data_IF_306756864778
#
_entry.id   IF_306756864778
#
_cell.length_a   1.000
_cell.length_b   1.000
_cell.length_c   1.000
_cell.angle_alpha   90.00
_cell.angle_beta   90.00
_cell.angle_gamma   90.00
#
_symmetry.space_group_name_H-M   'P 1'
#
loop_
_entity.id
_entity.type
_entity.pdbx_description
1 polymer ?
#
# COMPACT_ATOMS: atom_id res chain seq x y z
N UNK A 1 44.22 29.74 -7.81
CA UNK A 1 43.14 29.89 -8.80
C UNK A 1 41.89 29.32 -8.17
N UNK A 2 40.93 30.19 -8.01
CA UNK A 2 39.65 29.60 -7.33
C UNK A 2 39.48 29.41 -8.71
N UNK A 3 37.94 28.10 -8.06
CA UNK A 3 37.17 27.80 -8.86
C UNK A 3 35.92 28.90 -9.76
N UNK A 4 35.54 28.55 -10.22
CA UNK A 4 34.46 29.59 -10.88
C UNK A 4 33.29 29.02 -10.22
N UNK A 5 32.75 30.21 -9.08
CA UNK A 5 31.47 29.95 -8.73
C UNK A 5 30.38 29.79 -9.74
N UNK A 6 29.63 28.31 -9.41
CA UNK A 6 29.15 27.94 -10.12
C UNK A 6 27.56 29.40 -10.02
N UNK A 7 26.83 29.80 -11.05
CA UNK A 7 26.08 30.73 -10.70
C UNK A 7 24.36 29.67 -10.72
N UNK A 8 24.33 28.92 -9.94
CA UNK A 8 23.36 28.41 -9.46
C UNK A 8 21.90 29.38 -9.26
N UNK A 9 20.94 29.08 -10.15
CA UNK A 9 20.00 29.57 -9.89
C UNK A 9 18.72 28.90 -9.16
N UNK A 10 18.52 29.78 -8.28
CA UNK A 10 17.79 29.66 -6.88
C UNK A 10 16.67 29.01 -7.20
N UNK A 11 15.61 29.75 -7.73
CA UNK A 11 14.71 29.53 -8.57
C UNK A 11 14.69 27.99 -9.15
N UNK A 12 15.62 27.38 -9.97
CA UNK A 12 15.38 26.00 -10.35
C UNK A 12 15.61 25.27 -9.50
N UNK A 13 16.85 25.33 -8.54
CA UNK A 13 16.48 24.19 -7.11
C UNK A 13 15.10 24.59 -6.25
N UNK A 14 14.79 25.31 -6.38
CA UNK A 14 13.72 25.25 -5.53
C UNK A 14 12.47 24.27 -6.11
N UNK A 15 12.37 24.55 -7.82
CA UNK A 15 11.29 23.93 -8.54
C UNK A 15 11.64 22.40 -8.60
N UNK A 16 13.07 22.06 -8.37
CA UNK A 16 13.55 20.90 -8.38
C UNK A 16 12.95 19.86 -6.90
N UNK A 17 12.25 20.78 -5.88
CA UNK A 17 12.21 20.29 -4.50
C UNK A 17 10.87 20.31 -4.68
N UNK A 18 9.81 21.26 -5.60
CA UNK A 18 8.61 21.44 -5.66
C UNK A 18 7.89 19.95 -6.13
N UNK A 19 8.82 19.62 -7.08
CA UNK A 19 8.36 18.74 -8.07
C UNK A 19 8.95 17.60 -7.40
N UNK A 20 9.66 17.49 -6.30
CA UNK A 20 10.06 15.69 -5.38
C UNK A 20 9.37 15.69 -4.75
N UNK A 21 8.43 16.42 -3.94
CA UNK A 21 7.27 16.55 -2.82
C UNK A 21 6.05 16.22 -3.60
N UNK A 22 5.79 16.23 -4.83
CA UNK A 22 4.68 16.10 -6.14
C UNK A 22 4.61 14.60 -5.99
N UNK A 23 6.04 14.15 -6.85
CA UNK A 23 6.25 13.00 -7.10
C UNK A 23 6.37 12.44 -6.24
N UNK A 24 6.73 11.89 -5.00
CA UNK A 24 7.05 11.44 -3.94
C UNK A 24 5.34 11.15 -3.37
N UNK A 25 4.33 12.28 -3.05
CA UNK A 25 3.37 11.97 -2.81
C UNK A 25 2.36 11.17 -4.08
N UNK A 26 2.95 11.62 -5.37
CA UNK A 26 1.93 10.16 -6.22
C UNK A 26 2.68 8.69 -6.33
N UNK A 27 4.22 8.84 -5.65
CA UNK A 27 4.58 7.47 -5.94
C UNK A 27 3.47 6.32 -4.24
N UNK A 28 3.66 7.51 -3.48
CA UNK A 28 3.51 6.54 -2.09
C UNK A 28 1.50 6.36 -2.37
N UNK A 29 0.73 7.10 -3.44
CA UNK A 29 -0.58 6.62 -3.38
C UNK A 29 -0.42 5.91 -4.48
N UNK A 30 0.28 5.38 -5.71
CA UNK A 30 0.51 4.42 -6.02
C UNK A 30 0.39 2.90 -5.84
N UNK A 31 1.03 2.89 -4.58
CA UNK A 31 1.64 1.52 -4.21
C UNK A 31 0.57 1.00 -3.64
N UNK A 32 -0.34 1.20 -3.51
CA UNK A 32 -1.70 -0.26 -3.35
C UNK A 32 -2.82 0.10 -4.51
N UNK A 33 -2.43 0.82 -5.45
CA UNK A 33 -3.54 1.47 -7.25
C UNK A 33 -3.97 -0.15 -7.55
N UNK A 34 -5.08 0.02 -7.73
CA UNK A 34 -5.74 -0.96 -8.99
C UNK A 34 -5.89 -0.66 -10.11
N UNK A 35 -4.65 0.32 -10.93
CA UNK A 35 -4.90 0.42 -11.97
C UNK A 35 -3.42 0.60 -12.72
N UNK A 36 -2.64 1.36 -11.32
CA UNK A 36 -1.01 1.50 -11.70
C UNK A 36 -0.08 -0.20 -11.32
N UNK A 37 0.81 -0.46 -12.54
CA UNK A 37 1.90 -1.02 -12.25
C UNK A 37 3.10 -0.93 -11.53
N UNK A 38 3.98 -2.11 -11.62
CA UNK A 38 5.27 -2.44 -11.25
C UNK A 38 6.24 -0.89 -11.88
N UNK A 39 5.74 -0.93 -13.38
CA UNK A 39 6.49 -0.39 -14.24
C UNK A 39 6.51 0.83 -14.08
N UNK A 40 4.66 1.51 -13.45
CA UNK A 40 4.44 2.95 -13.57
C UNK A 40 5.19 3.72 -12.44
N UNK A 41 5.20 2.77 -11.26
CA UNK A 41 6.39 3.36 -10.14
C UNK A 41 7.44 3.31 -10.37
N UNK A 42 8.43 2.52 -10.96
CA UNK A 42 9.54 2.78 -11.65
C UNK A 42 10.09 3.97 -12.56
N UNK A 43 8.63 3.79 -13.36
CA UNK A 43 9.04 5.29 -13.94
C UNK A 43 9.08 6.87 -13.18
N UNK A 44 8.03 6.48 -12.59
CA UNK A 44 7.78 7.56 -11.06
C UNK A 44 9.73 7.90 -10.56
N UNK A 45 9.95 6.76 -10.18
CA UNK A 45 11.33 6.53 -9.47
C UNK A 45 12.46 7.31 -9.93
N UNK A 46 12.35 6.64 -11.69
CA UNK A 46 13.88 7.44 -12.44
C UNK A 46 12.95 8.96 -12.42
N UNK A 47 11.70 9.54 -12.36
CA UNK A 47 11.51 11.03 -12.21
C UNK A 47 11.85 11.62 -11.06
N UNK A 48 11.47 10.94 -9.78
CA UNK A 48 12.62 11.46 -8.25
C UNK A 48 13.67 11.44 -8.67
N UNK A 49 14.33 10.18 -9.37
CA UNK A 49 15.68 10.52 -9.08
C UNK A 49 16.69 11.23 -10.86
N UNK A 50 15.93 11.68 -11.19
CA UNK A 50 16.40 12.95 -12.35
C UNK A 50 16.30 14.00 -11.42
N UNK A 51 14.95 14.86 -10.58
CA UNK A 51 15.31 15.53 -10.06
C UNK A 51 15.83 15.78 -9.12
N UNK A 52 16.66 14.63 -8.16
CA UNK A 52 17.58 14.39 -7.43
C UNK A 52 18.95 14.93 -8.03
N UNK A 53 19.18 14.35 -9.41
CA UNK A 53 20.48 14.73 -9.85
C UNK A 53 20.35 16.22 -10.19
N UNK A 54 19.69 16.48 -10.00
CA UNK A 54 19.24 18.01 -11.02
C UNK A 54 20.33 18.78 -9.32
N UNK A 55 19.43 18.40 -7.96
CA UNK A 55 19.83 19.12 -7.15
C UNK A 55 21.38 18.83 -6.89
N UNK A 56 21.47 17.88 -7.05
CA UNK A 56 23.30 16.89 -6.62
C UNK A 56 24.11 18.32 -7.19
N UNK A 57 23.96 18.99 -8.56
CA UNK A 57 24.66 19.77 -9.16
C UNK A 57 24.81 21.03 -8.35
N UNK A 58 24.71 21.45 -7.41
CA UNK A 58 24.27 22.84 -6.10
C UNK A 58 24.86 22.34 -4.68
N UNK A 59 25.63 21.10 -4.91
CA UNK A 59 26.41 20.30 -3.95
C UNK A 59 26.54 21.58 -2.47
N UNK A 60 27.11 22.58 -2.62
CA UNK A 60 27.62 23.02 -1.56
C UNK A 60 26.49 24.08 -0.61
N UNK A 61 25.26 24.19 -1.71
CA UNK A 61 24.28 24.93 -1.27
C UNK A 61 22.85 24.14 -0.76
N UNK A 62 22.94 23.05 -0.97
CA UNK A 62 21.89 22.24 -0.49
C UNK A 62 21.48 22.01 1.14
N UNK A 63 22.36 21.39 1.43
CA UNK A 63 22.74 21.58 2.92
C UNK A 63 22.18 22.91 3.90
N UNK A 64 22.00 24.17 3.47
CA UNK A 64 21.73 25.36 3.75
C UNK A 64 20.28 25.74 2.95
N UNK A 65 20.09 25.35 2.26
CA UNK A 65 19.06 25.84 1.05
C UNK A 65 17.87 24.73 1.92
N UNK A 66 17.92 23.29 2.39
CA UNK A 66 17.24 21.93 2.42
C UNK A 66 16.67 22.20 3.72
N UNK A 67 17.89 22.55 4.57
CA UNK A 67 17.80 22.38 6.43
C UNK A 67 16.22 23.12 6.73
N UNK A 68 15.97 24.23 6.27
CA UNK A 68 14.06 24.39 6.83
C UNK A 68 13.18 23.22 6.43
N UNK A 69 13.30 22.99 5.77
CA UNK A 69 12.15 22.26 4.75
C UNK A 69 12.24 20.36 5.80
N UNK A 70 13.44 19.79 6.56
CA UNK A 70 13.56 19.30 7.35
C UNK A 70 12.42 18.67 7.77
N UNK A 71 11.78 19.53 8.37
CA UNK A 71 11.02 19.85 10.02
C UNK A 71 9.31 20.41 9.27
N UNK A 72 9.50 20.80 7.91
CA UNK A 72 8.17 21.43 7.77
C UNK A 72 7.16 20.39 7.97
N UNK A 73 5.58 20.07 8.29
CA UNK A 73 4.89 19.31 8.91
C UNK A 73 3.91 18.31 8.15
N UNK A 74 4.63 18.34 7.19
CA UNK A 74 4.27 17.66 5.57
C UNK A 74 5.05 16.89 5.15
N UNK A 75 4.93 15.52 5.07
CA UNK A 75 5.33 13.96 4.98
C UNK A 75 6.44 14.05 3.62
N UNK A 76 5.64 14.87 2.49
CA UNK A 76 6.32 14.96 1.18
C UNK A 76 7.50 15.57 1.20
N UNK A 77 6.88 16.84 2.18
CA UNK A 77 8.05 18.20 2.19
C UNK A 77 9.53 17.31 3.55
N UNK A 78 9.22 16.90 4.10
CA UNK A 78 10.09 16.30 4.80
C UNK A 78 11.29 14.89 3.89
N UNK A 79 10.53 14.45 2.97
CA UNK A 79 11.28 13.52 2.24
C UNK A 79 11.96 14.21 0.96
N UNK A 80 11.07 15.19 0.10
CA UNK A 80 11.77 16.02 -0.99
C UNK A 80 13.15 16.80 -0.04
N UNK A 81 13.21 16.88 1.08
CA UNK A 81 14.53 17.72 1.97
C UNK A 81 15.43 17.46 2.27
N UNK A 82 14.91 15.85 2.97
CA UNK A 82 15.77 14.45 3.33
C UNK A 82 16.96 13.83 2.31
N UNK A 83 16.07 13.38 1.18
CA UNK A 83 16.30 12.74 0.60
C UNK A 83 17.41 13.20 -0.27
N UNK A 84 17.60 14.30 -1.21
CA UNK A 84 18.79 14.99 -2.09
C UNK A 84 19.91 14.67 -0.89
N UNK A 85 19.96 15.37 0.47
CA UNK A 85 20.68 16.19 1.48
C UNK A 85 21.38 14.10 1.72
N UNK A 86 20.80 13.24 1.50
CA UNK A 86 21.02 11.82 2.01
C UNK A 86 21.73 10.80 1.30
N UNK A 87 21.39 11.43 -0.22
CA UNK A 87 22.08 11.55 -2.01
C UNK A 87 23.41 11.87 -2.09
N UNK A 88 23.91 13.21 -0.93
CA UNK A 88 24.76 13.41 -1.53
C UNK A 88 26.59 12.93 -0.83
N UNK A 89 25.50 11.53 0.03
CA UNK A 89 26.27 10.84 0.71
C UNK A 89 27.89 11.77 1.38
N UNK A 90 27.90 12.48 1.99
CA UNK A 90 28.44 13.79 2.80
C UNK A 90 28.32 13.38 4.24
N UNK A 91 28.99 13.49 5.26
CA UNK A 91 28.72 13.35 6.82
C UNK A 91 27.49 14.41 7.39
N UNK A 92 28.07 15.63 7.11
CA UNK A 92 27.54 16.73 7.55
C UNK A 92 25.91 16.84 7.33
N UNK A 93 25.65 16.37 5.80
CA UNK A 93 24.56 16.49 5.24
C UNK A 93 23.35 15.31 6.30
N UNK A 94 24.35 13.90 6.54
CA UNK A 94 23.70 12.99 6.89
C UNK A 94 23.37 13.35 8.42
N UNK A 95 24.16 14.02 8.93
CA UNK A 95 24.24 14.83 10.48
C UNK A 95 23.03 15.28 10.65
N UNK A 96 22.95 15.84 9.43
CA UNK A 96 21.54 17.26 9.58
C UNK A 96 20.23 16.20 9.55
N UNK A 97 20.22 15.74 8.51
CA UNK A 97 19.23 14.53 8.79
C UNK A 97 18.44 13.88 9.74
N UNK A 98 19.80 13.28 10.32
CA UNK A 98 19.17 12.12 11.57
C UNK A 98 19.16 13.51 12.71
N UNK A 99 19.71 14.14 13.20
CA UNK A 99 19.15 15.68 13.75
C UNK A 99 17.53 15.49 13.95
N UNK A 100 17.48 16.08 12.45
CA UNK A 100 16.08 16.60 12.35
C UNK A 100 14.88 15.20 12.59
N UNK A 101 15.85 13.98 12.11
CA UNK A 101 14.58 13.09 12.72
C UNK A 101 14.83 12.46 13.77
N UNK A 102 15.52 12.68 14.57
CA UNK A 102 15.63 12.67 16.47
C UNK A 102 14.36 13.64 16.87
N UNK A 103 14.43 14.74 16.47
CA UNK A 103 13.65 15.99 16.90
C UNK A 103 12.20 15.77 16.26
N UNK A 104 11.70 15.00 15.01
CA UNK A 104 10.75 15.48 14.41
C UNK A 104 9.57 14.43 15.18
N UNK A 105 8.18 15.08 14.56
CA UNK A 105 6.93 14.02 14.80
C UNK A 105 6.29 13.95 13.93
N UNK A 106 5.24 13.21 13.94
CA UNK A 106 3.64 13.26 12.61
C UNK A 106 4.07 12.65 11.32
N UNK A 107 3.44 13.90 10.78
CA UNK A 107 3.92 14.05 9.13
C UNK A 107 5.44 13.88 8.80
N UNK A 108 6.56 14.71 9.49
CA UNK A 108 7.72 14.90 9.19
C UNK A 108 8.23 14.04 9.51
N UNK A 109 8.05 13.32 10.86
CA UNK A 109 8.94 11.99 10.83
C UNK A 109 8.68 10.71 9.86
N UNK A 110 7.93 10.96 9.47
CA UNK A 110 7.01 9.79 8.33
C UNK A 110 7.38 10.19 7.14
N UNK A 111 7.80 11.44 6.80
CA UNK A 111 8.75 11.78 5.56
C UNK A 111 10.36 11.62 6.14
N UNK A 112 10.69 12.06 6.92
CA UNK A 112 12.68 11.32 6.89
C UNK A 112 12.52 9.96 6.69
N UNK A 113 11.59 9.35 7.61
CA UNK A 113 11.80 7.60 7.71
C UNK A 113 11.52 7.36 6.33
N UNK A 114 10.65 7.54 5.51
CA UNK A 114 10.76 7.39 4.21
C UNK A 114 12.11 7.94 3.49
N UNK A 115 12.79 8.81 3.30
CA UNK A 115 13.63 8.98 2.71
C UNK A 115 14.93 8.08 3.67
N UNK A 116 15.37 7.79 5.06
CA UNK A 116 16.39 6.81 5.46
C UNK A 116 15.80 5.87 4.87
N UNK A 117 14.90 5.36 4.74
CA UNK A 117 14.74 3.90 4.28
C UNK A 117 14.55 3.74 2.39
N UNK A 118 14.85 4.60 2.01
CA UNK A 118 15.29 4.79 0.19
C UNK A 118 16.23 5.05 0.02
N UNK A 119 17.11 6.22 0.76
CA UNK A 119 17.87 5.93 -0.01
C UNK A 119 19.39 5.52 0.74
N UNK A 120 20.83 5.32 0.74
CA UNK A 120 22.10 4.50 1.20
C UNK A 120 21.93 4.89 2.81
N UNK A 121 22.27 3.51 3.44
CA UNK A 121 22.00 3.89 4.76
C UNK A 121 23.82 4.01 5.60
N UNK A 122 24.56 3.88 4.69
CA UNK A 122 26.12 3.76 5.11
C UNK A 122 26.40 4.67 6.09
N UNK A 123 26.01 6.07 6.02
CA UNK A 123 26.02 7.10 7.07
C UNK A 123 25.16 7.15 8.01
N UNK A 124 24.17 6.69 7.87
CA UNK A 124 22.57 7.14 8.97
C UNK A 124 22.53 5.52 10.35
N UNK A 125 22.95 4.58 9.64
CA UNK A 125 22.74 3.01 9.90
C UNK A 125 23.00 3.25 12.01
N UNK A 126 24.02 3.67 12.40
CA UNK A 126 24.34 3.57 13.71
C UNK A 126 23.40 5.05 13.81
N UNK A 127 23.02 5.65 13.70
CA UNK A 127 21.99 6.92 14.24
C UNK A 127 20.74 6.42 14.44
N UNK A 128 20.80 5.30 13.63
CA UNK A 128 19.14 4.61 13.56
C UNK A 128 19.05 3.50 14.42
N UNK A 129 20.12 2.80 14.48
CA UNK A 129 19.93 2.01 15.40
C UNK A 129 19.88 2.76 17.43
N UNK A 130 20.54 3.46 17.12
CA UNK A 130 20.53 4.45 18.66
C UNK A 130 19.18 5.05 18.45
N UNK A 131 18.43 5.60 17.74
CA UNK A 131 16.93 5.98 17.78
C UNK A 131 15.78 5.13 17.91
N UNK A 132 16.62 3.60 17.66
CA UNK A 132 15.61 2.51 17.90
C UNK A 132 15.59 2.17 19.21
N UNK A 133 17.16 2.08 19.91
CA UNK A 133 17.38 1.77 21.21
C UNK A 133 17.10 2.77 22.41
N UNK A 134 16.79 3.86 21.95
CA UNK A 134 17.05 5.18 23.14
C UNK A 134 15.54 5.90 22.69
N UNK A 135 14.83 6.34 21.46
CA UNK A 135 14.07 6.96 20.63
C UNK A 135 12.79 6.84 21.78
N UNK A 136 12.41 7.77 21.37
CA UNK A 136 10.74 7.84 21.81
C UNK A 136 10.21 6.71 21.39
N UNK A 137 8.82 5.88 21.54
CA UNK A 137 8.29 5.03 20.87
C UNK A 137 7.91 5.14 19.19
N UNK A 138 6.92 6.54 18.90
CA UNK A 138 7.51 6.80 17.74
C UNK A 138 8.67 6.82 16.73
N UNK A 139 9.62 7.30 17.38
CA UNK A 139 10.78 7.50 16.59
C UNK A 139 11.35 6.58 16.75
N UNK A 140 11.43 5.14 17.60
CA UNK A 140 12.07 4.19 17.77
C UNK A 140 11.57 3.29 16.66
N UNK A 141 10.42 3.34 16.41
CA UNK A 141 9.35 2.39 15.42
C UNK A 141 9.28 3.01 13.97
N UNK A 142 9.85 4.72 13.88
CA UNK A 142 10.30 4.50 12.44
C UNK A 142 11.52 4.68 12.10
N UNK A 143 12.57 4.28 13.08
CA UNK A 143 13.65 3.84 13.17
C UNK A 143 14.26 2.45 12.11
N UNK A 144 13.57 1.36 13.37
CA UNK A 144 13.01 0.10 12.49
C UNK A 144 12.60 0.31 11.99
N UNK A 145 11.46 0.90 11.28
CA UNK A 145 11.08 1.00 9.99
C UNK A 145 11.96 0.81 8.87
N UNK A 146 12.90 2.01 8.57
CA UNK A 146 13.72 2.56 7.81
C UNK A 146 15.18 1.55 8.20
N UNK A 147 15.57 0.61 9.16
CA UNK A 147 16.30 -0.58 9.53
C UNK A 147 16.27 -1.64 8.64
N UNK A 148 14.45 -1.66 8.79
CA UNK A 148 14.07 -3.59 8.03
C UNK A 148 14.01 -2.92 6.57
N UNK A 149 13.74 -1.86 6.11
CA UNK A 149 14.20 -1.42 4.56
C UNK A 149 15.48 -1.78 4.10
N UNK A 150 16.52 -1.42 4.90
CA UNK A 150 17.71 -2.21 4.79
C UNK A 150 18.17 -3.42 4.89
N UNK A 151 16.90 -4.18 5.81
CA UNK A 151 17.49 -5.53 6.13
C UNK A 151 18.79 -5.30 7.45
N UNK A 152 18.62 -4.33 7.57
CA UNK A 152 19.57 -4.33 9.56
C UNK A 152 18.86 -4.05 10.88
N UNK A 153 17.96 -4.67 10.81
CA UNK A 153 17.23 -4.91 11.62
C UNK A 153 16.97 -6.28 12.47
N UNK A 154 17.03 -6.55 13.43
CA UNK A 154 17.19 -8.01 14.13
C UNK A 154 15.81 -8.02 14.91
N UNK A 155 14.90 -9.25 13.83
CA UNK A 155 14.01 -9.01 14.41
C UNK A 155 13.32 -9.82 16.08
N UNK A 156 14.58 -9.96 16.38
CA UNK A 156 14.84 -10.82 17.99
C UNK A 156 14.52 -9.37 18.69
N UNK A 157 14.64 -8.24 18.28
CA UNK A 157 14.92 -7.30 19.39
C UNK A 157 13.98 -7.06 20.43
N UNK A 158 14.41 -7.17 21.63
CA UNK A 158 13.10 -6.87 22.78
C UNK A 158 12.62 -5.52 22.55
N UNK A 159 12.95 -4.62 22.22
CA UNK A 159 12.53 -3.10 22.13
C UNK A 159 11.70 -3.52 21.19
N UNK A 160 11.93 -4.59 19.74
CA UNK A 160 10.54 -4.65 19.16
C UNK A 160 9.29 -5.15 20.05
N UNK A 161 9.83 -5.72 20.32
CA UNK A 161 8.06 -6.45 21.15
C UNK A 161 7.99 -5.87 21.95
N UNK A 162 8.58 -4.49 22.73
CA UNK A 162 7.46 -3.47 23.56
C UNK A 162 7.33 -2.74 22.86
N UNK A 163 7.71 -2.67 21.63
CA UNK A 163 6.46 -1.52 20.83
C UNK A 163 5.07 -2.04 20.25
N UNK A 164 5.34 -3.51 20.28
CA UNK A 164 3.96 -4.10 19.97
C UNK A 164 3.01 -3.59 20.98
N UNK A 165 3.79 -3.67 22.21
CA UNK A 165 2.74 -4.07 23.40
C UNK A 165 2.84 -2.38 23.78
N UNK A 166 2.59 -1.42 22.96
CA UNK A 166 3.04 0.20 23.35
C UNK A 166 1.69 0.47 23.20
N UNK A 167 1.13 1.34 24.45
CA UNK A 167 0.24 2.32 24.78
C UNK A 167 -0.47 3.10 23.40
N UNK A 168 0.25 3.64 22.27
CA UNK A 168 0.08 4.26 21.12
C UNK A 168 -0.44 3.31 19.97
N UNK A 169 -1.75 3.21 19.67
CA UNK A 169 -2.06 2.27 18.53
C UNK A 169 -1.45 2.38 17.52
N UNK A 170 -0.60 3.88 16.95
CA UNK A 170 -0.41 3.89 15.42
C UNK A 170 0.81 3.82 15.64
N UNK A 171 2.03 3.63 17.25
CA UNK A 171 3.06 2.92 17.61
C UNK A 171 2.23 1.21 16.90
N UNK A 172 2.04 0.60 17.65
CA UNK A 172 1.40 -1.10 17.50
C UNK A 172 1.29 -1.76 15.97
N UNK A 173 0.64 -0.56 15.53
CA UNK A 173 0.30 -0.87 14.23
C UNK A 173 1.79 -0.74 12.86
N UNK A 174 2.30 -0.14 13.48
CA UNK A 174 3.85 0.77 12.68
C UNK A 174 4.79 -0.75 12.93
N UNK A 175 4.70 -1.48 14.26
CA UNK A 175 5.11 -2.95 14.64
C UNK A 175 5.03 -3.74 13.91
N UNK A 176 3.78 -3.90 13.61
CA UNK A 176 3.14 -5.13 12.87
C UNK A 176 3.61 -4.76 11.71
N UNK A 177 3.76 -3.55 10.88
CA UNK A 177 4.19 -3.27 9.81
C UNK A 177 5.91 -3.81 9.44
N UNK A 178 6.43 -3.23 10.42
CA UNK A 178 7.73 -3.96 10.58
C UNK A 178 8.01 -5.43 10.64
N UNK A 179 7.06 -5.83 11.74
CA UNK A 179 7.26 -7.36 11.92
C UNK A 179 6.65 -8.45 10.34
N UNK A 180 6.07 -7.44 9.68
CA UNK A 180 5.69 -8.12 8.48
C UNK A 180 6.71 -8.30 7.31
N UNK A 181 7.67 -7.14 7.33
CA UNK A 181 8.87 -7.03 6.79
C UNK A 181 10.08 -7.69 7.02
N UNK A 182 10.60 -8.29 8.46
CA UNK A 182 11.63 -8.50 9.32
C UNK A 182 11.64 -9.93 9.71
N UNK A 183 10.60 -10.87 9.96
CA UNK A 183 10.19 -11.92 10.44
C UNK A 183 9.98 -12.84 9.02
N UNK A 184 10.89 -14.17 8.97
CA UNK A 184 10.83 -14.71 8.04
C UNK A 184 9.51 -15.68 7.97
N UNK A 185 9.23 -16.02 6.30
CA UNK A 185 7.72 -16.61 6.18
C UNK A 185 8.01 -18.05 7.43
N UNK A 186 7.19 -18.70 7.62
CA UNK A 186 6.96 -19.73 8.58
C UNK A 186 8.02 -20.02 9.54
N UNK A 187 9.34 -19.16 10.10
CA UNK A 187 9.65 -19.44 11.24
C UNK A 187 9.61 -18.79 12.54
N UNK A 188 8.22 -17.91 13.15
CA UNK A 188 7.95 -16.71 13.16
C UNK A 188 8.14 -16.59 15.03
N UNK A 189 9.13 -15.58 15.50
CA UNK A 189 9.36 -15.43 16.27
C UNK A 189 8.05 -15.21 17.17
N UNK A 190 8.33 -15.46 18.61
CA UNK A 190 6.78 -15.66 18.89
C UNK A 190 6.57 -13.52 19.54
N UNK A 191 5.26 -13.57 18.86
CA UNK A 191 4.37 -12.12 18.55
C UNK A 191 3.56 -11.81 19.56
N UNK A 192 2.93 -11.27 19.64
CA UNK A 192 1.71 -11.01 20.76
C UNK A 192 0.30 -10.88 19.90
N UNK A 193 0.52 -12.14 19.01
CA UNK A 193 -0.76 -11.74 18.18
C UNK A 193 -2.55 -12.39 18.18
N UNK A 194 -2.15 -12.75 19.73
CA UNK A 194 -3.68 -12.92 20.38
C UNK A 194 -4.82 -11.54 20.88
N UNK A 195 -3.30 -10.77 21.57
CA UNK A 195 -3.46 -9.70 22.07
C UNK A 195 -3.79 -8.20 20.87
N UNK A 196 -3.10 -8.67 19.80
CA UNK A 196 -3.37 -8.03 18.73
C UNK A 196 -4.57 -7.88 17.49
N UNK A 197 -4.95 -9.29 17.74
CA UNK A 197 -6.44 -9.45 17.08
C UNK A 197 -7.46 -9.49 18.24
N UNK A 198 -7.76 -9.29 19.66
CA UNK A 198 -8.46 -9.17 20.44
C UNK A 198 -8.97 -8.02 20.65
N UNK A 199 -7.91 -7.35 20.42
CA UNK A 199 -8.02 -5.45 21.23
C UNK A 199 -8.90 -4.77 20.23
N UNK A 200 -9.54 -3.64 20.86
CA UNK A 200 -10.52 -3.08 20.23
C UNK A 200 -10.15 -2.19 18.80
N UNK A 201 -8.48 -1.93 19.06
CA UNK A 201 -7.74 -0.44 17.61
C UNK A 201 -8.04 -1.69 16.70
N UNK A 202 -9.07 -1.07 15.53
CA UNK A 202 -9.39 -1.54 14.34
C UNK A 202 -7.65 -1.72 13.41
N UNK A 203 -6.90 -0.48 13.27
CA UNK A 203 -5.90 -0.33 12.44
C UNK A 203 -4.49 -1.54 13.01
N UNK A 204 -4.87 -1.68 14.63
CA UNK A 204 -3.58 -2.45 14.91
C UNK A 204 -4.08 -3.87 14.63
N UNK A 205 -5.24 -4.25 14.98
CA UNK A 205 -5.47 -5.70 14.04
C UNK A 205 -5.52 -5.84 12.39
N UNK A 206 -5.68 -4.63 12.42
CA UNK A 206 -5.39 -4.99 10.45
C UNK A 206 -4.24 -4.77 10.02
N UNK A 207 -2.92 -4.22 10.89
CA UNK A 207 -1.95 -4.25 10.35
C UNK A 207 -1.27 -5.45 10.75
N UNK A 208 -2.31 -6.46 12.04
CA UNK A 208 -1.37 -7.31 12.66
C UNK A 208 -2.21 -9.15 11.27
N UNK A 209 -3.43 -8.87 10.93
CA UNK A 209 -3.45 -9.45 10.27
C UNK A 209 -2.46 -9.34 8.60
N UNK A 210 -2.28 -8.50 8.01
CA UNK A 210 -1.01 -8.03 7.07
C UNK A 210 0.29 -8.64 7.93
N UNK A 211 0.55 -8.18 8.58
CA UNK A 211 1.99 -8.92 9.06
C UNK A 211 1.68 -10.64 9.21
N UNK A 212 0.32 -11.15 9.38
CA UNK A 212 0.53 -12.72 9.61
C UNK A 212 0.33 -13.04 7.71
N UNK A 213 -0.06 -12.56 6.99
CA UNK A 213 -0.59 -12.50 5.38
C UNK A 213 1.06 -12.77 5.05
N UNK A 214 2.15 -11.54 5.07
CA UNK A 214 3.35 -11.50 4.60
C UNK A 214 4.09 -12.70 5.50
N UNK A 215 4.01 -12.85 6.53
CA UNK A 215 4.64 -13.98 7.65
C UNK A 215 4.61 -15.50 7.17
N UNK A 216 3.10 -15.37 6.37
CA UNK A 216 2.48 -16.94 6.06
C UNK A 216 2.22 -17.24 7.22
N UNK A 217 1.71 -17.04 8.03
CA UNK A 217 1.06 -17.73 9.19
C UNK A 217 -0.27 -18.37 8.76
N UNK A 218 -0.25 -19.91 9.55
CA UNK A 218 -1.04 -21.02 8.79
C UNK A 218 -2.58 -20.97 9.14
N UNK A 219 -2.65 -20.50 10.50
CA UNK A 219 -3.90 -19.60 11.03
C UNK A 219 -4.41 -18.69 10.49
N UNK A 220 -4.34 -18.09 9.84
CA UNK A 220 -4.44 -16.72 9.17
C UNK A 220 -5.89 -16.83 8.39
N UNK A 221 -6.29 -17.66 7.67
CA UNK A 221 -7.25 -17.73 6.35
C UNK A 221 -8.69 -17.92 7.43
N UNK A 222 -8.38 -18.94 8.89
CA UNK A 222 -9.25 -19.24 9.95
C UNK A 222 -9.47 -18.00 10.47
N UNK A 223 -8.59 -17.56 10.62
CA UNK A 223 -9.26 -16.12 11.61
C UNK A 223 -9.82 -15.10 10.73
N UNK A 224 -9.21 -14.65 9.39
CA UNK A 224 -9.91 -13.52 8.47
C UNK A 224 -11.06 -14.28 8.07
N UNK A 225 -11.72 -15.55 8.12
CA UNK A 225 -13.05 -16.00 8.04
C UNK A 225 -13.79 -16.04 8.61
N UNK A 226 -13.16 -16.15 10.40
CA UNK A 226 -14.21 -15.84 11.06
C UNK A 226 -14.48 -14.62 11.43
N UNK A 227 -13.55 -13.73 11.40
CA UNK A 227 -14.07 -12.38 12.06
C UNK A 227 -15.14 -11.75 10.31
N UNK A 228 -14.34 -12.13 9.16
CA UNK A 228 -15.40 -11.41 8.06
C UNK A 228 -17.04 -11.35 8.28
N UNK A 229 -17.09 -13.12 8.49
CA UNK A 229 -18.24 -13.40 8.97
C UNK A 229 -19.26 -12.80 9.93
N UNK A 230 -18.39 -12.53 10.98
CA UNK A 230 -18.79 -12.30 12.44
C UNK A 230 -19.63 -10.60 12.23
N UNK A 231 -18.78 -9.78 11.33
CA UNK A 231 -19.30 -8.54 11.49
C UNK A 231 -18.29 -7.37 10.14
N UNK A 232 -18.79 -8.23 9.39
CA UNK A 232 -18.04 -7.97 7.54
C UNK A 232 -17.68 -6.06 7.76
N UNK A 233 -18.65 -5.28 7.97
CA UNK A 233 -18.64 -3.60 7.50
C UNK A 233 -17.42 -3.32 8.92
N UNK A 234 -17.19 -4.00 10.33
CA UNK A 234 -16.42 -3.40 11.07
C UNK A 234 -14.75 -4.22 10.36
N UNK A 235 -14.83 -5.11 9.91
CA UNK A 235 -14.04 -6.25 10.25
C UNK A 235 -13.28 -6.27 8.43
N UNK A 236 -13.62 -4.88 7.78
CA UNK A 236 -12.84 -5.01 6.18
C UNK A 236 -11.60 -5.39 5.67
N UNK A 237 -10.56 -5.32 6.85
CA UNK A 237 -8.98 -6.08 6.70
C UNK A 237 -9.67 -7.75 6.40
N UNK A 238 -10.08 -8.03 7.31
CA UNK A 238 -10.41 -9.29 7.33
C UNK A 238 -11.13 -10.28 6.40
N UNK A 239 -12.18 -9.10 5.77
CA UNK A 239 -12.91 -9.47 4.25
C UNK A 239 -12.19 -9.63 3.38
N UNK A 240 -11.36 -8.37 3.23
CA UNK A 240 -10.07 -8.56 2.31
C UNK A 240 -9.53 -9.54 1.86
N UNK A 241 -8.86 -10.08 3.17
CA UNK A 241 -7.75 -11.06 3.42
C UNK A 241 -8.68 -12.55 3.13
N UNK A 242 -9.75 -12.59 3.51
CA UNK A 242 -10.06 -13.34 3.38
C UNK A 242 -10.62 -14.02 1.98
N UNK A 243 -11.28 -13.04 0.82
CA UNK A 243 -10.99 -13.16 -0.11
C UNK A 243 -9.83 -13.60 -0.90
N UNK A 244 -9.04 -12.76 -0.50
CA UNK A 244 -7.38 -12.82 -1.15
C UNK A 244 -7.00 -14.40 -1.19
N UNK A 245 -7.29 -14.96 0.03
CA UNK A 245 -6.65 -16.33 0.34
C UNK A 245 -7.52 -17.25 0.48
N UNK A 246 -8.62 -16.89 0.62
CA UNK A 246 -9.46 -18.36 0.17
C UNK A 246 -9.58 -18.86 -1.11
N UNK A 247 -9.40 -20.63 -0.87
CA UNK A 247 -9.86 -21.06 -2.05
C UNK A 247 -10.95 -21.39 -2.79
N UNK A 248 -11.20 -22.45 -4.02
CA UNK A 248 -12.60 -22.31 -4.74
C UNK A 248 -13.87 -23.25 -3.58
N UNK A 249 -12.78 -23.96 -2.51
CA UNK A 249 -14.10 -24.33 -1.81
C UNK A 249 -15.04 -23.54 -0.98
N UNK A 250 -14.70 -22.02 -0.67
CA UNK A 250 -15.29 -21.27 -0.07
C UNK A 250 -16.07 -20.59 -0.79
N UNK A 251 -16.55 -21.21 -2.01
CA UNK A 251 -17.07 -19.79 -2.64
C UNK A 251 -18.27 -19.79 -2.77
N UNK A 252 -19.24 -20.43 -2.15
CA UNK A 252 -20.82 -20.14 -1.70
C UNK A 252 -20.32 -19.18 -0.90
N UNK A 253 -19.60 -19.21 0.14
CA UNK A 253 -19.05 -18.20 1.73
C UNK A 253 -18.78 -16.87 0.69
N UNK A 254 -17.96 -16.66 0.33
CA UNK A 254 -17.71 -15.51 -0.48
C UNK A 254 -18.61 -14.94 -1.14
N UNK A 255 -19.44 -15.35 -2.13
CA UNK A 255 -20.81 -14.86 -2.66
C UNK A 255 -21.60 -14.26 -1.66
N UNK A 256 -21.87 -15.77 -0.98
CA UNK A 256 -22.86 -14.93 0.76
C UNK A 256 -22.92 -13.60 1.25
N UNK A 257 -21.29 -13.49 1.53
CA UNK A 257 -20.55 -12.56 2.24
C UNK A 257 -20.66 -11.24 1.30
N UNK A 258 -20.12 -11.49 -0.18
CA UNK A 258 -20.14 -9.95 -0.87
C UNK A 258 -21.60 -10.13 -1.19
N UNK A 259 -22.76 -10.24 -1.37
CA UNK A 259 -24.15 -10.09 -1.32
C UNK A 259 -24.22 -9.15 0.36
N UNK A 260 -24.16 -9.51 0.73
CA UNK A 260 -24.53 -8.61 2.67
C UNK A 260 -24.77 -7.37 2.40
N UNK A 261 -25.94 -6.59 2.90
CA UNK A 261 -26.08 -4.81 2.07
C UNK A 261 -25.17 -4.23 3.25
N UNK A 262 -23.99 -4.50 4.48
CA UNK A 262 -23.06 -4.22 4.95
C UNK A 262 -21.99 -4.21 4.46
N UNK A 263 -22.05 -4.47 3.30
CA UNK A 263 -20.74 -4.61 2.37
C UNK A 263 -21.16 -3.41 1.06
N UNK A 264 -22.19 -3.32 0.38
CA UNK A 264 -22.40 -1.72 0.07
C UNK A 264 -21.94 -2.36 -1.26
N UNK A 265 -21.34 -1.17 -1.86
CA UNK A 265 -20.87 -1.03 -3.05
C UNK A 265 -19.14 -1.68 -2.77
N UNK A 266 -18.71 -1.98 -1.36
CA UNK A 266 -17.49 -2.99 -1.08
C UNK A 266 -17.84 -4.47 -1.82
N UNK A 267 -18.62 -5.00 -1.98
CA UNK A 267 -18.74 -6.69 -2.73
C UNK A 267 -18.61 -6.51 -3.84
N UNK A 268 -18.67 -6.24 -4.57
CA UNK A 268 -17.77 -6.26 -5.95
C UNK A 268 -16.21 -6.35 -5.77
N UNK A 269 -15.68 -5.84 -4.91
CA UNK A 269 -14.45 -5.85 -4.84
C UNK A 269 -14.30 -7.20 -4.35
N UNK A 270 -14.54 -7.08 -2.89
CA UNK A 270 -14.51 -8.74 -2.71
C UNK A 270 -14.77 -9.85 -3.72
N UNK A 271 -15.43 -9.76 -4.62
CA UNK A 271 -15.66 -10.68 -5.84
C UNK A 271 -14.59 -10.67 -6.71
N UNK A 272 -14.18 -9.55 -6.82
CA UNK A 272 -12.73 -8.92 -7.83
C UNK A 272 -11.67 -9.69 -7.34
N UNK A 273 -11.54 -9.55 -6.09
CA UNK A 273 -10.27 -9.91 -4.87
C UNK A 273 -10.12 -11.45 -4.91
N UNK A 274 -11.42 -12.23 -5.01
CA UNK A 274 -11.52 -13.76 -5.31
C UNK A 274 -11.15 -14.32 -6.13
N UNK A 275 -11.24 -13.83 -7.57
CA UNK A 275 -11.50 -13.86 -8.59
C UNK A 275 -11.49 -15.24 -9.51
N UNK A 276 -12.93 -15.77 -8.74
CA UNK A 276 -13.38 -16.85 -8.89
C UNK A 276 -14.76 -16.79 -10.15
N UNK A 277 -14.38 -17.44 -11.57
CA UNK A 277 -15.19 -17.08 -12.83
C UNK A 277 -16.72 -17.48 -12.55
N UNK A 278 -17.29 -18.19 -11.69
CA UNK A 278 -18.23 -18.11 -11.15
C UNK A 278 -18.89 -17.00 -10.75
N UNK A 279 -18.18 -16.02 -10.00
CA UNK A 279 -18.62 -14.28 -9.51
C UNK A 279 -19.05 -13.30 -10.92
N UNK A 280 -18.90 -14.16 -12.17
CA UNK A 280 -19.13 -12.99 -13.23
C UNK A 280 -20.09 -12.80 -13.67
N UNK A 281 -21.14 -13.44 -13.79
CA UNK A 281 -22.60 -13.14 -13.48
C UNK A 281 -23.45 -12.44 -13.04
N UNK A 282 -22.64 -12.57 -11.82
CA UNK A 282 -23.16 -11.72 -10.64
C UNK A 282 -22.90 -10.18 -10.78
N UNK A 283 -21.40 -10.06 -11.03
CA UNK A 283 -21.00 -8.97 -11.12
C UNK A 283 -21.71 -8.06 -12.54
N UNK A 284 -21.96 -8.78 -14.10
CA UNK A 284 -22.55 -8.57 -15.09
C UNK A 284 -24.18 -8.10 -14.26
N UNK A 285 -24.46 -8.33 -13.87
CA UNK A 285 -26.09 -8.24 -12.78
C UNK A 285 -25.96 -6.88 -12.10
N UNK A 286 -24.68 -7.00 -11.39
CA UNK A 286 -24.88 -5.76 -10.45
C UNK A 286 -24.31 -4.88 -11.31
N UNK A 287 -23.79 -4.60 -12.89
CA UNK A 287 -23.65 -3.63 -13.28
C UNK A 287 -24.90 -2.78 -13.99
N UNK A 288 -25.64 -3.35 -13.46
CA UNK A 288 -27.44 -3.04 -14.19
C UNK A 288 -28.09 -2.51 -13.11
N UNK A 289 -27.82 -2.46 -11.74
CA UNK A 289 -28.47 -2.03 -10.66
C UNK A 289 -28.64 -0.18 -10.66
N UNK A 290 -29.78 0.34 -10.20
CA UNK A 290 -29.93 1.86 -10.21
C UNK A 290 -28.69 2.21 -9.45
N UNK A 291 -28.15 1.80 -8.16
CA UNK A 291 -26.95 2.77 -7.34
C UNK A 291 -25.74 2.63 -8.21
N UNK A 292 -25.54 3.65 -8.48
CA UNK A 292 -23.88 4.12 -9.70
C UNK A 292 -22.89 3.67 -8.92
N UNK A 293 -22.54 3.72 -7.69
CA UNK A 293 -21.14 2.82 -6.78
C UNK A 293 -21.11 1.75 -7.04
N UNK A 294 -22.29 0.82 -6.62
CA UNK A 294 -22.30 -0.67 -6.94
C UNK A 294 -21.99 -0.95 -8.10
N UNK A 295 -22.35 -0.08 -8.85
CA UNK A 295 -22.58 -0.49 -10.95
C UNK A 295 -21.00 -0.18 -11.43
N UNK A 296 -20.74 0.93 -10.76
CA UNK A 296 -19.22 1.33 -10.86
C UNK A 296 -18.32 0.35 -10.31
N UNK A 297 -18.22 -0.37 -9.09
CA UNK A 297 -17.44 -1.04 -8.07
C UNK A 297 -17.42 -2.32 -9.13
N UNK A 298 -19.15 -3.00 -9.75
CA UNK A 298 -18.64 -4.10 -10.51
C UNK A 298 -18.09 -4.37 -11.65
N UNK A 299 -18.00 -3.20 -12.01
CA UNK A 299 -17.53 -2.81 -13.35
C UNK A 299 -15.79 -3.06 -13.55
N UNK A 300 -15.50 -2.65 -12.24
CA UNK A 300 -13.87 -2.54 -11.36
C UNK A 300 -13.32 -3.91 -11.46
N UNK A 301 -14.37 -4.51 -10.49
CA UNK A 301 -14.48 -5.73 -9.99
C UNK A 301 -13.97 -7.06 -11.15
N UNK A 302 -15.09 -6.74 -12.61
CA UNK A 302 -14.98 -7.39 -14.01
C UNK A 302 -13.63 -7.15 -14.80
N UNK A 303 -13.20 -6.31 -14.23
CA UNK A 303 -12.02 -5.63 -15.11
C UNK A 303 -10.52 -6.37 -14.69
N UNK A 304 -10.82 -6.12 -13.20
CA UNK A 304 -9.40 -6.77 -12.19
C UNK A 304 -9.54 -8.37 -12.59
N UNK A 305 -11.45 -9.09 -12.85
CA UNK A 305 -11.16 -10.22 -13.15
C UNK A 305 -10.85 -10.73 -14.42
N UNK A 306 -11.36 -9.93 -15.50
CA UNK A 306 -11.08 -10.30 -17.05
C UNK A 306 -10.09 -9.95 -17.95
N UNK A 307 -9.37 -8.54 -17.06
CA UNK A 307 -8.21 -7.84 -17.72
C UNK A 307 -9.02 -7.11 -18.79
N UNK A 308 -10.69 -7.08 -18.77
CA UNK A 308 -11.01 -6.25 -20.11
C UNK A 308 -11.86 -4.92 -19.42
N UNK A 309 -11.30 -3.81 -19.77
CA UNK A 309 -12.01 -2.36 -19.28
C UNK A 309 -13.48 -2.43 -19.93
N UNK A 310 -14.64 -2.26 -19.24
CA UNK A 310 -15.90 -1.93 -19.58
C UNK A 310 -16.70 -0.88 -19.32
N UNK A 311 -15.74 0.09 -18.89
CA UNK A 311 -16.41 1.37 -18.42
C UNK A 311 -16.38 1.94 -20.24
N UNK A 312 -18.03 2.39 -19.48
CA UNK A 312 -18.63 3.38 -21.07
C UNK A 312 -18.45 5.02 -20.50
N UNK A 313 -19.33 6.09 -21.44
CA UNK A 313 -19.21 7.04 -21.29
C UNK A 313 -19.88 7.53 -20.54
N UNK A 314 -20.95 6.87 -20.03
CA UNK A 314 -22.30 7.66 -19.42
C UNK A 314 -21.25 7.85 -17.79
N UNK A 315 -21.09 9.10 -17.31
CA UNK A 315 -21.14 9.47 -15.66
C UNK A 315 -22.47 9.75 -14.74
N UNK A 316 -22.11 9.15 -13.98
CA UNK A 316 -23.47 9.60 -12.77
C UNK A 316 -22.77 9.84 -11.14
N UNK A 317 -23.51 10.52 -10.71
CA UNK A 317 -23.34 11.09 -9.08
C UNK A 317 -24.08 9.81 -8.14
N UNK A 318 -23.12 10.04 -7.56
CA UNK A 318 -23.68 8.93 -6.24
C UNK A 318 -24.13 9.82 -5.06
N UNK A 319 -25.35 10.01 -5.07
CA UNK A 319 -26.30 10.75 -3.58
C UNK A 319 -26.31 9.97 -2.93
N UNK A 320 -25.95 10.19 -2.04
CA UNK A 320 -25.71 9.38 -0.48
C UNK A 320 -27.08 9.95 0.39
N UNK A 321 -27.43 11.34 -0.57
CA UNK A 321 -28.50 11.98 -0.02
C UNK A 321 -30.13 12.08 -0.58
N UNK A 322 -30.87 13.23 0.11
CA UNK A 322 -32.13 13.19 -0.57
C UNK A 322 -31.90 13.95 -1.97
N UNK A 323 -32.69 13.10 -3.36
CA UNK A 323 -32.39 13.95 -4.15
C UNK A 323 -32.83 14.99 -4.39
N UNK A 324 -33.87 15.86 -3.46
CA UNK A 324 -33.96 17.23 -3.35
C UNK A 324 -32.66 17.89 -2.56
N UNK A 325 -32.37 18.08 -2.04
CA UNK A 325 -30.65 18.58 -1.28
C UNK A 325 -29.56 19.14 -2.58
N UNK A 326 -30.04 20.18 -3.58
CA UNK A 326 -29.00 20.94 -4.58
C UNK A 326 -27.85 21.20 -4.05
N UNK A 327 -27.53 21.72 -2.83
CA UNK A 327 -26.34 21.62 -2.47
C UNK A 327 -25.29 20.23 -1.70
N UNK A 328 -25.94 19.03 -1.88
CA UNK A 328 -25.30 17.54 -1.24
C UNK A 328 -25.41 17.19 -2.78
N UNK A 329 -25.89 17.18 -3.87
CA UNK A 329 -25.87 16.85 -4.84
C UNK A 329 -24.54 17.72 -5.84
N UNK A 330 -24.07 19.20 -5.52
CA UNK A 330 -22.72 19.40 -6.56
C UNK A 330 -21.66 18.98 -5.40
N UNK A 331 -21.69 18.92 -4.15
CA UNK A 331 -20.12 17.71 -3.66
C UNK A 331 -20.61 16.39 -4.07
N UNK A 332 -21.48 15.66 -4.86
CA UNK A 332 -21.54 14.39 -5.14
C UNK A 332 -20.30 13.02 -5.89
N UNK A 333 -19.84 12.48 -5.24
CA UNK A 333 -19.16 11.71 -5.94
C UNK A 333 -19.08 11.72 -7.85
N UNK A 334 -18.71 11.70 -9.12
CA UNK A 334 -18.79 11.07 -9.94
C UNK A 334 -18.17 9.57 -10.18
N UNK A 335 -18.79 8.64 -10.67
CA UNK A 335 -18.25 7.63 -11.14
C UNK A 335 -18.57 7.42 -12.68
N UNK A 336 -18.14 6.66 -13.34
CA UNK A 336 -18.04 6.43 -14.56
C UNK A 336 -19.02 4.96 -14.84
N UNK A 337 -20.32 4.99 -15.20
CA UNK A 337 -20.85 3.78 -15.34
C UNK A 337 -20.55 2.89 -16.21
N UNK A 338 -20.23 1.31 -15.99
CA UNK A 338 -19.93 0.21 -16.62
C UNK A 338 -20.96 0.13 -17.78
N UNK A 339 -20.12 -0.62 -19.14
CA UNK A 339 -21.19 -1.09 -20.33
C UNK A 339 -21.28 -2.40 -19.96
N UNK A 340 -22.61 -2.89 -19.50
CA UNK A 340 -23.05 -4.31 -19.04
C UNK A 340 -23.03 -4.94 -20.50
N UNK A 341 -23.48 -4.45 -21.48
CA UNK A 341 -23.56 -5.14 -22.56
C UNK A 341 -22.21 -5.71 -23.35
N UNK A 342 -20.93 -4.59 -23.04
CA UNK A 342 -19.52 -4.88 -23.49
C UNK A 342 -19.37 -6.10 -22.61
N UNK A 343 -20.16 -6.16 -21.33
CA UNK A 343 -19.16 -7.50 -20.41
C UNK A 343 -19.96 -8.48 -20.74
N UNK A 344 -21.32 -8.44 -20.92
CA UNK A 344 -21.60 -9.96 -21.63
C UNK A 344 -21.10 -10.06 -22.58
N UNK A 345 -20.92 -9.44 -23.97
CA UNK A 345 -20.37 -10.05 -25.10
C UNK A 345 -18.96 -10.51 -24.61
N UNK A 346 -17.85 -10.27 -23.78
CA UNK A 346 -16.72 -10.42 -23.36
C UNK A 346 -16.71 -11.78 -22.65
N UNK A 347 -18.22 -11.80 -21.98
CA UNK A 347 -18.44 -13.09 -20.83
C UNK A 347 -18.57 -14.21 -22.16
N UNK A 348 -19.35 -13.96 -22.75
CA UNK A 348 -20.19 -14.60 -24.16
C UNK A 348 -18.84 -15.45 -24.87
N UNK A 349 -17.73 -14.71 -25.53
CA UNK A 349 -16.73 -14.85 -26.06
C UNK A 349 -15.60 -15.52 -25.13
N UNK A 350 -15.64 -15.56 -23.76
CA UNK A 350 -13.90 -15.75 -22.60
C UNK A 350 -14.60 -16.80 -21.77
N UNK A 351 -15.86 -17.05 -21.43
CA UNK A 351 -16.39 -17.75 -20.52
C UNK A 351 -16.09 -19.23 -20.33
N UNK A 352 -15.48 -20.08 -21.53
CA UNK A 352 -15.30 -21.14 -21.53
C UNK A 352 -13.48 -21.28 -20.79
N UNK A 353 -12.97 -20.88 -21.34
CA UNK A 353 -11.41 -20.04 -21.04
C UNK A 353 -11.14 -20.45 -19.63
N UNK A 354 -12.06 -18.89 -19.25
CA UNK A 354 -12.11 -18.55 -17.89
C UNK A 354 -12.82 -19.63 -16.67
N UNK A 355 -13.64 -20.31 -17.35
CA UNK A 355 -13.93 -21.35 -16.39
C UNK A 355 -13.14 -22.38 -16.16
N UNK A 356 -11.94 -22.74 -17.27
CA UNK A 356 -11.22 -23.74 -16.84
C UNK A 356 -10.18 -23.47 -15.63
N UNK A 357 -10.43 -22.37 -15.63
CA UNK A 357 -9.28 -21.63 -13.85
C UNK A 357 -10.36 -21.49 -12.61
N UNK A 358 -9.57 -21.57 -11.56
CA UNK A 358 -10.64 -21.20 -10.29
C UNK A 358 -9.99 -19.82 -9.65
N UNK A 359 -9.27 -19.19 -10.24
CA UNK A 359 -8.55 -18.14 -9.84
C UNK A 359 -7.59 -16.79 -11.08
N UNK A 360 -8.73 -16.12 -11.33
CA UNK A 360 -8.30 -15.17 -12.55
C UNK A 360 -8.02 -13.58 -12.12
N UNK A 361 -7.08 -13.09 -12.47
CA UNK A 361 -6.83 -11.50 -12.42
C UNK A 361 -5.70 -11.27 -13.59
N UNK A 362 -6.52 -9.85 -14.19
CA UNK A 362 -6.32 -9.15 -15.11
C UNK A 362 -6.66 -10.16 -16.47
N UNK A 363 -7.06 -11.21 -16.67
CA UNK A 363 -7.00 -11.84 -17.43
C UNK A 363 -6.18 -13.29 -17.38
N UNK A 364 -5.32 -13.45 -16.24
CA UNK A 364 -4.23 -14.34 -16.29
C UNK A 364 -5.16 -15.25 -15.15
N UNK A 365 -5.19 -16.69 -15.65
CA UNK A 365 -5.01 -17.48 -14.44
C UNK A 365 -3.99 -18.03 -13.51
N UNK A 366 -4.09 -17.78 -11.95
CA UNK A 366 -3.43 -17.51 -11.12
C UNK A 366 -3.97 -18.70 -10.40
N UNK A 367 -4.84 -19.83 -10.85
CA UNK A 367 -5.14 -20.79 -10.03
C UNK A 367 -3.44 -21.84 -9.26
N UNK A 368 -2.95 -21.82 -10.27
CA UNK A 368 -1.28 -22.71 -9.72
C UNK A 368 -0.25 -21.88 -8.85
N UNK A 369 -0.41 -20.73 -9.07
CA UNK A 369 0.05 -19.50 -8.49
C UNK A 369 0.84 -18.43 -9.30
N UNK A 370 1.46 -18.02 -9.04
CA UNK A 370 1.91 -16.26 -9.87
C UNK A 370 3.43 -16.25 -10.84
N UNK A 371 3.61 -16.47 -11.82
CA UNK A 371 5.67 -16.60 -12.43
C UNK A 371 5.38 -14.81 -12.14
N UNK A 372 6.84 -14.55 -12.39
CA UNK A 372 7.41 -13.44 -12.35
C UNK A 372 7.02 -12.77 -13.03
N UNK A 373 6.54 -12.89 -14.41
CA UNK A 373 6.62 -11.93 -15.71
C UNK A 373 5.03 -11.73 -15.24
N UNK A 374 4.05 -12.47 -15.10
CA UNK A 374 2.52 -11.93 -14.99
C UNK A 374 2.41 -10.98 -13.63
N UNK A 375 3.29 -11.51 -12.48
CA UNK A 375 3.50 -10.64 -11.31
C UNK A 375 3.96 -9.42 -11.71
N UNK A 376 4.73 -9.25 -13.13
CA UNK A 376 4.91 -7.67 -12.71
C UNK A 376 4.16 -7.00 -14.16
N UNK A 377 3.16 -7.92 -14.42
CA UNK A 377 2.29 -7.27 -15.12
C UNK A 377 0.72 -6.61 -14.58
N UNK A 378 0.60 -7.72 -13.12
CA UNK A 378 -0.50 -7.28 -12.71
C UNK A 378 -0.08 -5.64 -11.90
N UNK A 379 -1.62 -4.78 -11.95
CA UNK A 379 -1.63 -3.42 -11.03
C UNK A 379 -1.21 -4.29 -9.71
N UNK A 380 -0.84 -3.06 -9.01
CA UNK A 380 -0.06 -3.15 -7.46
C UNK A 380 -1.27 -3.96 -6.32
N UNK A 381 -2.26 -3.40 -6.48
CA UNK A 381 -3.27 -4.16 -5.68
C UNK A 381 -3.52 -5.68 -5.91
N UNK A 382 -3.25 -6.12 -7.44
CA UNK A 382 -3.30 -7.51 -7.14
C UNK A 382 -2.00 -8.23 -7.54
N UNK A 383 -0.98 -7.84 -7.32
CA UNK A 383 0.28 -7.94 -7.02
C UNK A 383 0.41 -8.58 -5.89
N UNK A 384 0.20 -7.76 -4.95
CA UNK A 384 -0.07 -7.97 -3.57
C UNK A 384 -0.34 -8.73 -3.04
N UNK A 385 -1.41 -8.94 -3.69
CA UNK A 385 -2.84 -9.83 -3.22
C UNK A 385 -1.69 -11.41 -3.07
N UNK A 386 -1.65 -11.58 -4.87
CA UNK A 386 -0.61 -13.08 -5.41
C UNK A 386 1.09 -12.71 -4.32
N UNK A 387 1.30 -11.71 -3.82
CA UNK A 387 2.27 -12.25 -2.93
C UNK A 387 2.08 -12.87 -2.20
N UNK A 388 0.65 -11.91 -0.95
CA UNK A 388 0.10 -12.39 0.08
C UNK A 388 -0.48 -14.21 0.06
N UNK A 389 -1.10 -14.38 -0.88
CA UNK A 389 -1.11 -15.91 -1.27
C UNK A 389 0.22 -17.06 -1.18
N UNK A 390 1.21 -16.15 -2.30
CA UNK A 390 2.03 -17.45 -2.33
C UNK A 390 3.17 -16.82 -0.95
N UNK A 391 3.09 -16.08 0.18
CA UNK A 391 3.22 -16.46 1.19
C UNK A 391 2.58 -16.93 1.97
N UNK A 392 1.65 -17.15 2.26
CA UNK A 392 0.32 -17.98 3.17
C UNK A 392 0.15 -19.29 2.07
N UNK A 393 0.84 -19.89 1.43
CA UNK A 393 1.26 -20.61 0.20
C UNK A 393 2.84 -21.51 0.61
N UNK A 394 3.48 -20.95 1.49
CA UNK A 394 4.78 -20.94 1.58
C UNK A 394 6.22 -20.96 0.37
N UNK A 395 5.61 -19.71 -0.56
CA UNK A 395 6.17 -20.07 -2.08
C UNK A 395 6.41 -18.24 -2.28
N UNK A 396 7.03 -17.28 -1.08
CA UNK A 396 6.75 -16.07 -1.38
C UNK A 396 7.40 -15.60 -2.41
N UNK A 397 6.86 -14.84 -3.09
CA UNK A 397 7.16 -14.21 -4.60
C UNK A 397 7.84 -12.54 -4.42
N UNK A 398 7.77 -11.84 -3.70
CA UNK A 398 8.29 -10.23 -3.21
C UNK A 398 7.96 -9.93 -1.71
N UNK A 399 8.81 -9.36 -1.46
CA UNK A 399 8.74 -8.68 0.08
C UNK A 399 7.83 -7.77 -0.03
N UNK A 400 7.17 -7.13 1.30
CA UNK A 400 6.15 -6.63 1.45
C UNK A 400 6.29 -4.97 1.07
N UNK A 401 5.06 -4.28 0.39
CA UNK A 401 5.01 -3.11 0.43
C UNK A 401 5.95 -2.21 0.84
N UNK A 402 6.94 -1.03 0.93
CA UNK A 402 7.54 -0.06 1.46
C UNK A 402 6.50 0.21 1.87
N UNK A 403 6.96 0.67 3.61
CA UNK A 403 6.19 1.20 5.04
C UNK A 403 6.02 2.72 4.56
#
# INVERSE_FOLDING_TARGET
>A
MSAPRALFIHDILVEHVEELEFLWAQRCARLNSSVHTLRDVAELNERIEAHVQGLLLARSMLPELLAPELLEPRRSNAFAAAFPLLRLREPRAAAQVTAAFAEAGGAALAGLRDALATAPVDLTVIALREQFASGTAPRAIAAAAALAAHKAMDPLAPRLQALLDDADAGVRAQAWAVVARVDPPGRVPPRPWESALRGDDPGVRAAALEAAAWTGQPWLLQVCRRLALAAPAAQREAVRLFAVLAGPQARDEILHLAAQPALGADGPGLLGAYGHPAVVELLIAAMVVPDPRLAAAAGAAFTKLTGVDVRGERRARCTDHDPDDAFAAEFADEVTLPDGGRARAVWARDAERLRGGTRWCRGFDLSAGCDADTLRRLDLESRWEACRRAAVAGRPLAPPPPL
#
